data_IF_914869051572
#
_entry.id   IF_914869051572
#
_cell.length_a   1.000
_cell.length_b   1.000
_cell.length_c   1.000
_cell.angle_alpha   90.00
_cell.angle_beta   90.00
_cell.angle_gamma   90.00
#
_symmetry.space_group_name_H-M   'P 1'
#
loop_
_entity.id
_entity.type
_entity.pdbx_description
1 polymer ?
#
# COMPACT_ATOMS: atom_id res chain seq x y z
N UNK A 1 -16.44 12.70 13.06
CA UNK A 1 -16.37 12.65 11.22
C UNK A 1 -14.82 11.87 10.59
N UNK A 2 -15.37 10.44 10.86
CA UNK A 2 -14.17 9.84 10.28
C UNK A 2 -14.49 8.35 9.50
N UNK A 3 -15.43 8.74 9.12
CA UNK A 3 -16.37 7.69 7.56
C UNK A 3 -15.26 7.38 6.57
N UNK A 4 -14.83 8.04 6.17
CA UNK A 4 -13.92 7.86 4.49
C UNK A 4 -12.74 7.13 4.83
N UNK A 5 -12.56 6.44 5.85
CA UNK A 5 -11.22 5.94 6.12
C UNK A 5 -11.68 3.90 6.48
N UNK A 6 -11.32 2.62 5.90
CA UNK A 6 -11.86 1.31 6.27
C UNK A 6 -10.59 0.84 7.44
N UNK A 7 -9.16 2.00 8.08
CA UNK A 7 -8.67 1.68 9.28
C UNK A 7 -9.05 3.20 9.71
N UNK A 8 -9.69 2.66 11.06
CA UNK A 8 -9.38 3.69 11.81
C UNK A 8 -7.68 3.85 12.48
N UNK A 9 -7.40 5.09 12.56
CA UNK A 9 -5.99 5.67 13.45
C UNK A 9 -6.08 7.05 13.46
N UNK A 10 -5.43 7.45 14.45
CA UNK A 10 -5.13 8.99 14.90
C UNK A 10 -3.93 9.17 14.61
N UNK A 11 -3.30 8.26 13.66
CA UNK A 11 -1.67 8.55 13.11
C UNK A 11 -1.78 9.29 11.47
N UNK A 12 -1.68 10.38 11.40
CA UNK A 12 -1.44 11.53 10.14
C UNK A 12 -0.63 10.41 9.13
N UNK A 13 0.38 9.78 9.08
CA UNK A 13 1.10 9.05 7.83
C UNK A 13 0.08 8.12 7.79
N UNK A 14 -0.39 7.15 8.52
CA UNK A 14 -1.31 6.14 7.93
C UNK A 14 -2.61 6.44 7.15
N UNK A 15 -3.55 7.96 7.61
CA UNK A 15 -4.25 8.17 7.27
C UNK A 15 -3.96 8.49 5.67
N UNK A 16 -2.69 9.03 5.71
CA UNK A 16 -2.23 9.78 4.06
C UNK A 16 -2.07 7.92 3.24
N UNK A 17 -1.29 7.53 3.82
CA UNK A 17 -0.78 6.16 2.75
C UNK A 17 -2.48 5.08 2.45
N UNK A 18 -3.40 5.36 3.15
CA UNK A 18 -4.51 4.63 2.75
C UNK A 18 -5.20 5.61 1.35
N UNK A 19 -5.07 7.04 1.78
CA UNK A 19 -5.48 8.15 0.99
C UNK A 19 -4.84 8.02 -0.47
N UNK A 20 -3.77 7.22 -0.50
CA UNK A 20 -2.66 7.57 -1.50
C UNK A 20 -3.13 5.57 -2.06
N UNK A 21 -3.09 4.70 -1.89
CA UNK A 21 -3.75 3.55 -2.40
C UNK A 21 -5.14 3.55 -2.87
N UNK A 22 -5.61 4.68 -2.07
CA UNK A 22 -7.19 4.67 -2.69
C UNK A 22 -7.51 5.32 -3.90
N UNK A 23 -6.46 6.86 -4.02
CA UNK A 23 -6.64 7.31 -5.05
C UNK A 23 -5.67 6.99 -6.72
N UNK A 24 -4.67 6.63 -6.38
CA UNK A 24 -3.91 5.92 -7.10
C UNK A 24 -4.76 5.24 -8.08
N UNK A 25 -4.17 5.67 -9.50
CA UNK A 25 -4.91 4.50 -10.59
C UNK A 25 -4.54 3.18 -10.66
N UNK A 26 -4.96 2.34 -11.21
CA UNK A 26 -4.95 0.50 -11.58
C UNK A 26 -3.75 0.63 -12.24
N UNK A 27 -2.77 0.57 -12.29
CA UNK A 27 -0.92 0.25 -12.43
C UNK A 27 -0.61 1.38 -12.78
N UNK A 28 -0.56 1.83 -11.67
CA UNK A 28 0.07 3.28 -10.91
C UNK A 28 1.23 3.16 -10.10
N UNK A 29 2.05 3.71 -9.82
CA UNK A 29 3.15 3.37 -9.27
C UNK A 29 3.30 4.55 -8.06
N UNK A 30 3.63 4.55 -7.05
CA UNK A 30 3.77 5.36 -5.81
C UNK A 30 5.05 5.22 -5.19
N UNK A 31 5.56 6.09 -4.85
CA UNK A 31 6.89 6.35 -3.74
C UNK A 31 6.61 6.97 -2.59
N UNK A 32 6.54 6.50 -1.50
CA UNK A 32 5.56 7.07 0.05
C UNK A 32 7.26 6.99 0.62
N UNK A 33 7.22 8.26 1.36
CA UNK A 33 8.05 7.77 2.71
C UNK A 33 7.54 8.55 3.81
N UNK A 34 7.92 7.21 4.68
CA UNK A 34 7.26 7.25 6.23
C UNK A 34 7.92 7.07 6.85
N UNK A 35 7.96 7.32 8.21
CA UNK A 35 9.24 6.80 9.32
C UNK A 35 9.42 4.76 9.57
N UNK A 36 9.81 4.56 10.10
CA UNK A 36 10.41 3.33 9.82
C UNK A 36 9.50 2.65 11.22
N UNK A 37 8.99 3.62 11.80
CA UNK A 37 7.77 3.20 13.28
C UNK A 37 6.83 2.77 12.37
N UNK A 38 6.08 2.97 11.31
CA UNK A 38 5.18 2.13 10.60
C UNK A 38 5.60 1.20 10.03
N UNK A 39 6.96 0.69 9.79
CA UNK A 39 6.83 -1.12 9.45
C UNK A 39 7.44 -1.59 11.03
N UNK A 40 7.63 -0.59 12.16
CA UNK A 40 7.99 -1.78 13.29
C UNK A 40 7.06 -1.70 14.17
N UNK A 41 5.92 -0.81 13.82
CA UNK A 41 4.81 -0.77 14.96
C UNK A 41 3.80 -1.66 15.51
N UNK A 42 3.54 -2.45 16.13
CA UNK A 42 2.30 -3.92 16.29
C UNK A 42 1.11 -3.54 16.50
N UNK A 43 0.53 -2.25 16.49
CA UNK A 43 -0.71 -1.36 16.74
C UNK A 43 -1.35 -1.91 15.35
N UNK A 44 -3.05 -2.54 15.30
CA UNK A 44 -3.83 -3.18 14.94
C UNK A 44 -4.04 -2.28 13.99
N UNK A 45 -3.93 -1.12 13.54
CA UNK A 45 -4.49 -0.14 12.40
C UNK A 45 -3.27 -0.32 12.02
N UNK A 46 -1.80 -0.30 12.51
CA UNK A 46 -0.50 -0.82 11.05
C UNK A 46 -0.41 -1.76 10.55
N UNK A 47 -0.63 -2.23 11.40
CA UNK A 47 -0.90 -4.17 10.75
C UNK A 47 -2.06 -4.43 9.66
N UNK A 48 -3.49 -3.75 9.95
CA UNK A 48 -4.79 -3.55 9.03
C UNK A 48 -3.98 -3.25 7.37
N UNK A 49 -3.27 -2.03 7.48
CA UNK A 49 -2.62 -1.13 6.62
C UNK A 49 -1.86 -1.56 5.58
N UNK A 50 -0.68 -2.36 6.38
CA UNK A 50 0.26 -3.31 5.39
C UNK A 50 -0.35 -4.34 4.76
N UNK A 51 -1.36 -4.80 5.29
CA UNK A 51 -1.43 -5.95 5.17
C UNK A 51 -2.98 -5.67 3.48
N UNK A 52 -3.47 -4.22 4.09
CA UNK A 52 -4.32 -3.86 2.71
C UNK A 52 -3.45 -3.23 1.40
N UNK A 53 -2.37 -2.63 1.72
CA UNK A 53 -1.13 -2.45 0.84
C UNK A 53 -0.88 -3.62 0.29
N UNK A 54 -0.06 -4.76 1.06
CA UNK A 54 -0.01 -5.68 0.42
C UNK A 54 -1.12 -6.76 -0.38
N UNK A 55 -2.21 -6.75 0.04
CA UNK A 55 -3.12 -7.05 -1.16
C UNK A 55 -3.50 -6.15 -2.34
N UNK A 56 -3.89 -4.89 -1.69
CA UNK A 56 -4.15 -4.34 -3.04
C UNK A 56 -2.95 -3.45 -4.12
N UNK A 57 -2.04 -3.50 -3.88
CA UNK A 57 -0.36 -3.24 -4.48
C UNK A 57 0.54 -4.22 -4.37
N UNK A 58 1.12 -4.16 -5.12
CA UNK A 58 2.58 -5.05 -5.60
C UNK A 58 3.63 -4.04 -4.81
N UNK A 59 4.12 -4.49 -3.97
CA UNK A 59 5.42 -3.42 -3.23
C UNK A 59 6.43 -4.27 -3.08
N UNK A 60 7.87 -3.56 -4.32
CA UNK A 60 8.29 -4.13 -5.17
C UNK A 60 9.86 -3.41 -4.40
N UNK A 61 9.77 -2.75 -3.70
CA UNK A 61 10.81 -2.04 -3.28
C UNK A 61 11.01 -1.31 -1.80
N UNK A 62 12.02 -1.59 -1.01
CA UNK A 62 11.54 -1.01 0.41
C UNK A 62 13.25 -0.42 0.75
N UNK A 63 13.12 1.28 0.67
CA UNK A 63 14.55 1.46 0.48
C UNK A 63 14.37 2.37 1.96
N UNK A 64 15.48 1.60 2.80
CA UNK A 64 15.68 2.42 3.94
C UNK A 64 17.03 3.39 3.86
N UNK A 65 16.49 4.39 4.69
CA UNK A 65 17.46 5.83 4.31
C UNK A 65 17.92 5.74 5.93
N UNK A 66 19.29 6.47 5.65
CA UNK A 66 19.60 6.53 7.41
C UNK A 66 19.25 7.81 7.55
N UNK A 67 19.37 8.00 9.07
CA UNK A 67 18.71 9.20 10.24
C UNK A 67 19.87 10.37 9.91
N UNK A 68 19.23 11.72 9.50
CA UNK A 68 20.03 12.42 8.95
C UNK A 68 19.04 13.28 7.62
N UNK A 69 18.62 11.89 6.94
CA UNK A 69 18.39 12.37 5.18
C UNK A 69 17.15 13.30 5.88
N UNK A 70 16.34 13.35 6.24
CA UNK A 70 15.52 14.69 6.20
C UNK A 70 15.73 15.42 7.62
N UNK A 71 16.20 16.98 7.51
CA UNK A 71 16.08 17.67 8.33
C UNK A 71 14.87 17.82 9.36
N UNK A 72 14.72 17.21 10.36
CA UNK A 72 13.27 17.60 10.94
C UNK A 72 12.73 16.35 11.09
N UNK A 73 12.92 15.04 10.66
CA UNK A 73 11.92 13.99 10.84
C UNK A 73 12.55 13.35 12.31
N UNK A 74 14.15 13.49 12.74
CA UNK A 74 14.39 13.33 14.32
C UNK A 74 14.31 11.59 14.64
N UNK A 75 14.08 10.82 12.97
CA UNK A 75 13.83 9.57 13.48
C UNK A 75 14.59 9.21 11.81
N UNK A 76 14.32 7.60 11.89
CA UNK A 76 14.72 6.99 10.24
C UNK A 76 13.79 6.88 9.70
N UNK A 77 13.80 7.07 8.58
CA UNK A 77 12.66 6.73 7.21
C UNK A 77 12.75 5.67 6.22
N UNK A 78 11.95 5.35 5.54
CA UNK A 78 12.07 4.28 4.82
C UNK A 78 11.06 4.93 3.99
N UNK A 79 11.48 4.67 2.06
CA UNK A 79 11.08 4.83 1.23
C UNK A 79 9.77 3.73 0.45
N UNK A 80 8.84 3.51 0.55
CA UNK A 80 8.09 2.29 -0.21
C UNK A 80 7.66 2.61 -1.32
N UNK A 81 8.33 1.87 -2.02
CA UNK A 81 7.70 1.96 -3.78
C UNK A 81 6.62 0.68 -4.16
N UNK A 82 5.46 1.01 -4.55
CA UNK A 82 4.37 0.24 -5.02
C UNK A 82 3.80 0.99 -6.26
N UNK A 83 3.03 -0.52 -6.32
CA UNK A 83 2.41 -0.37 -8.08
C UNK A 83 1.00 -1.14 -7.62
N UNK A 84 -0.02 -0.34 -7.81
CA UNK A 84 -1.35 -0.74 -7.33
C UNK A 84 -1.66 -1.69 -8.74
N UNK A 85 -2.15 -3.15 -7.65
CA UNK A 85 -2.61 -4.10 -8.64
C UNK A 85 -3.41 -3.96 -10.06
N UNK A 86 -3.27 -3.82 -10.77
CA UNK A 86 -4.11 -3.67 -12.24
C UNK A 86 -5.32 -4.65 -11.96
N UNK A 87 -6.80 -4.61 -12.07
CA UNK A 87 -7.40 -5.13 -11.93
C UNK A 87 -7.44 -6.93 -12.78
N UNK A 88 -7.70 -7.78 -12.28
CA UNK A 88 -7.92 -8.99 -13.16
C UNK A 88 -8.21 -8.62 -14.35
N UNK A 89 -7.56 -8.18 -15.73
CA UNK A 89 -7.96 -8.37 -16.68
C UNK A 89 -9.23 -9.49 -16.69
N UNK A 90 -10.83 -9.44 -16.83
CA UNK A 90 -11.85 -10.46 -16.99
C UNK A 90 -11.11 -11.77 -17.63
N UNK A 91 -10.57 -12.87 -17.16
CA UNK A 91 -10.35 -14.06 -17.64
C UNK A 91 -11.96 -14.55 -18.03
N UNK A 92 -12.08 -14.20 -19.58
CA UNK A 92 -12.96 -14.97 -20.67
C UNK A 92 -12.94 -16.37 -20.19
N UNK A 93 -13.70 -16.73 -19.32
CA UNK A 93 -13.90 -17.97 -19.52
C UNK A 93 -13.84 -18.60 -21.02
N UNK A 94 -13.19 -19.63 -21.82
CA UNK A 94 -13.32 -20.19 -22.55
C UNK A 94 -13.75 -21.47 -22.06
N UNK A 95 -14.85 -21.85 -22.58
CA UNK A 95 -15.67 -22.90 -22.12
C UNK A 95 -15.70 -23.77 -23.61
N UNK A 96 -14.16 -24.49 -23.47
CA UNK A 96 -14.53 -25.37 -24.28
C UNK A 96 -14.94 -26.68 -24.54
N UNK A 97 -16.37 -26.36 -24.81
CA UNK A 97 -17.19 -28.12 -24.58
C UNK A 97 -16.81 -28.57 -25.94
N UNK A 98 -15.92 -29.80 -26.07
CA UNK A 98 -15.58 -30.67 -26.77
C UNK A 98 -16.64 -31.38 -27.06
N UNK A 99 -17.47 -30.75 -28.01
CA UNK A 99 -18.48 -31.83 -28.79
C UNK A 99 -17.91 -32.08 -29.88
N UNK A 100 -17.69 -33.06 -30.65
CA UNK A 100 -17.42 -33.32 -31.24
C UNK A 100 -16.67 -35.29 -30.92
N UNK A 101 -17.68 -35.80 -31.44
CA UNK A 101 -17.47 -37.19 -32.20
C UNK A 101 -16.71 -38.54 -31.21
#
# INVERSE_FOLDING_TARGET
>A
MQQNFPIKTGETASLFLQHFIKILKAGGSAGIVIKNTFLSNTDSASSALRKALLTTCNLHTVLDLPGGTFTGAGVKTVVLFFEKAKPPKRLGFINLIWTGI
#
